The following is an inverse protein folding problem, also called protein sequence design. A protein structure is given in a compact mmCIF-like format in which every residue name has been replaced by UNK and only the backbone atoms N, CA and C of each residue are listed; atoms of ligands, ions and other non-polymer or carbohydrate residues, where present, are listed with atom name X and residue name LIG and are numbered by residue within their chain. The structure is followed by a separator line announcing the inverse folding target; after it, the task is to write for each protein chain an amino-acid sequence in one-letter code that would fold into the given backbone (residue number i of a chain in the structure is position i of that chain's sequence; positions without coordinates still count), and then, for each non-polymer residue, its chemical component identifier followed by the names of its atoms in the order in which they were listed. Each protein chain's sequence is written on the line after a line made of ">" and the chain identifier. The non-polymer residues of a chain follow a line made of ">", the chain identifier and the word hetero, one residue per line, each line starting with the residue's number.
data_IF_337261274956
#
_entry.id   IF_337261274956
#
_cell.length_a   1.000
_cell.length_b   1.000
_cell.length_c   1.000
_cell.angle_alpha   90.00
_cell.angle_beta   90.00
_cell.angle_gamma   90.00
#
_symmetry.space_group_name_H-M   'P 1'
#
loop_
_entity.id
_entity.type
_entity.pdbx_description
1 polymer ?
#
# COMPACT_ATOMS: atom_id res chain seq x y z
N UNK A 1 5.75 7.31 3.39
CA UNK A 1 4.44 6.62 3.28
C UNK A 1 5.92 6.02 1.77
N UNK A 2 5.64 4.89 1.94
CA UNK A 2 6.69 3.88 1.03
C UNK A 2 6.43 3.90 -0.47
N UNK A 3 7.87 4.48 -0.56
CA UNK A 3 7.92 5.09 -1.94
C UNK A 3 9.23 4.77 -2.48
N UNK A 4 9.45 4.06 -3.76
CA UNK A 4 10.49 3.64 -4.60
C UNK A 4 11.05 4.40 -5.83
N UNK A 5 9.92 5.47 -6.27
CA UNK A 5 10.26 6.26 -7.15
C UNK A 5 11.71 6.88 -6.97
N UNK A 6 12.61 7.24 -7.90
CA UNK A 6 13.85 7.55 -8.05
C UNK A 6 14.97 6.96 -7.29
N UNK A 7 14.76 5.81 -7.25
CA UNK A 7 15.68 4.63 -6.39
C UNK A 7 16.70 4.45 -7.20
N UNK A 8 18.05 4.62 -6.96
CA UNK A 8 19.27 3.87 -7.57
C UNK A 8 19.20 2.20 -8.09
N UNK A 9 19.01 1.50 -9.14
CA UNK A 9 18.97 0.30 -9.31
C UNK A 9 20.09 -0.36 -8.91
N UNK A 10 20.18 -1.47 -8.10
CA UNK A 10 21.21 -2.27 -7.85
C UNK A 10 21.42 -3.61 -8.33
N UNK A 11 22.35 -4.27 -9.07
CA UNK A 11 22.67 -5.56 -9.82
C UNK A 11 22.41 -6.12 -8.19
N UNK A 12 21.00 -7.51 -8.54
CA UNK A 12 21.42 -8.65 -7.77
C UNK A 12 21.47 -9.75 -8.27
N UNK A 13 22.28 -10.93 -7.62
CA UNK A 13 22.16 -12.01 -8.09
C UNK A 13 20.77 -12.68 -7.62
N UNK A 14 19.83 -13.66 -8.25
CA UNK A 14 18.69 -14.37 -7.94
C UNK A 14 18.82 -15.16 -8.72
N UNK A 15 18.30 -16.92 -8.13
CA UNK A 15 17.80 -18.21 -8.88
C UNK A 15 16.78 -18.00 -9.22
N UNK A 16 16.24 -18.29 -10.72
CA UNK A 16 14.79 -18.65 -10.68
C UNK A 16 14.66 -19.60 -11.65
N UNK A 17 13.55 -20.67 -11.44
CA UNK A 17 13.46 -21.59 -12.49
C UNK A 17 13.66 -21.22 -14.01
N UNK A 18 14.77 -22.18 -14.74
CA UNK A 18 15.45 -22.30 -16.10
C UNK A 18 14.40 -22.22 -17.07
N UNK A 19 13.61 -23.55 -17.03
CA UNK A 19 12.26 -23.00 -18.17
C UNK A 19 11.77 -21.96 -18.49
N UNK A 20 11.48 -21.28 -17.11
CA UNK A 20 10.64 -19.94 -16.93
C UNK A 20 11.24 -19.01 -17.54
N UNK A 21 13.09 -19.02 -17.23
CA UNK A 21 13.85 -17.89 -17.66
C UNK A 21 14.16 -17.87 -19.34
N UNK A 22 14.12 -19.52 -19.74
CA UNK A 22 14.27 -19.95 -21.35
C UNK A 22 13.13 -19.49 -21.99
N UNK A 23 11.52 -19.44 -21.41
CA UNK A 23 10.32 -19.42 -22.19
C UNK A 23 10.09 -17.36 -22.09
N UNK A 24 10.20 -17.16 -20.97
CA UNK A 24 10.64 -15.71 -21.00
C UNK A 24 11.59 -14.75 -21.98
N UNK A 25 12.55 -15.68 -22.31
CA UNK A 25 13.87 -15.03 -23.42
C UNK A 25 13.22 -15.31 -24.28
N UNK A 26 12.64 -16.48 -25.30
CA UNK A 26 12.07 -16.66 -26.17
C UNK A 26 10.38 -15.62 -26.42
N UNK A 27 9.93 -15.34 -25.49
CA UNK A 27 8.83 -14.19 -25.43
C UNK A 27 9.20 -12.81 -25.65
N UNK A 28 10.57 -12.86 -25.87
CA UNK A 28 11.04 -11.53 -25.96
C UNK A 28 10.97 -10.32 -24.82
N UNK A 29 10.48 -11.33 -23.14
CA UNK A 29 10.20 -10.07 -22.10
C UNK A 29 11.63 -9.80 -21.31
N UNK A 30 11.63 -8.02 -20.62
CA UNK A 30 12.37 -7.60 -19.96
C UNK A 30 12.32 -8.58 -18.85
N UNK A 31 13.23 -9.33 -18.71
CA UNK A 31 13.17 -9.66 -17.26
C UNK A 31 13.42 -8.86 -16.11
N UNK A 32 14.84 -7.97 -16.55
CA UNK A 32 15.08 -7.27 -15.30
C UNK A 32 13.75 -6.35 -14.97
N UNK A 33 12.70 -5.60 -15.52
CA UNK A 33 11.61 -4.94 -15.36
C UNK A 33 10.51 -5.83 -15.14
N UNK A 34 10.13 -7.15 -15.46
CA UNK A 34 9.51 -7.22 -14.64
C UNK A 34 9.56 -8.18 -13.10
N UNK A 35 10.53 -8.22 -13.05
CA UNK A 35 10.93 -8.62 -11.62
C UNK A 35 10.86 -7.24 -10.82
N UNK A 36 11.41 -6.24 -10.91
CA UNK A 36 11.43 -5.25 -10.50
C UNK A 36 9.88 -5.10 -10.11
N UNK A 37 8.66 -5.28 -11.09
CA UNK A 37 7.69 -4.18 -10.89
C UNK A 37 7.01 -5.65 -9.64
N UNK A 38 7.19 -6.56 -10.55
CA UNK A 38 6.67 -8.06 -9.69
C UNK A 38 6.95 -7.76 -7.98
N UNK A 39 8.41 -7.29 -7.72
CA UNK A 39 9.00 -7.64 -6.43
C UNK A 39 8.38 -5.92 -5.40
N UNK A 40 8.70 -4.59 -6.25
CA UNK A 40 7.70 -4.01 -5.36
C UNK A 40 6.46 -3.61 -5.47
N UNK A 41 4.92 -4.55 -6.03
CA UNK A 41 4.28 -4.63 -5.96
C UNK A 41 4.10 -5.48 -4.27
N UNK A 42 4.95 -6.68 -4.65
CA UNK A 42 4.93 -7.66 -3.18
C UNK A 42 5.06 -6.88 -2.30
N UNK A 43 6.07 -6.23 -1.73
CA UNK A 43 6.80 -5.69 -0.75
C UNK A 43 6.19 -4.50 -0.60
N UNK A 44 4.98 -3.60 -1.08
CA UNK A 44 4.45 -2.93 -1.03
C UNK A 44 3.03 -3.57 0.15
N UNK A 45 2.40 -4.67 -0.75
CA UNK A 45 1.70 -5.46 -0.28
C UNK A 45 1.86 -5.58 1.16
N UNK A 46 2.78 -6.49 1.42
CA UNK A 46 3.32 -6.90 2.53
C UNK A 46 4.01 -5.94 3.88
N UNK A 47 4.43 -4.71 3.16
CA UNK A 47 4.55 -3.67 4.15
C UNK A 47 2.79 -2.93 4.50
N UNK A 48 2.18 -3.19 3.54
CA UNK A 48 0.62 -2.50 3.95
C UNK A 48 -0.15 -3.34 4.84
N UNK A 49 0.21 -5.06 4.64
CA UNK A 49 -0.55 -5.48 5.62
C UNK A 49 -0.01 -5.47 6.82
N UNK A 50 1.30 -5.82 7.13
CA UNK A 50 1.82 -5.55 8.42
C UNK A 50 1.83 -3.77 9.17
N UNK A 51 1.60 -2.98 8.52
CA UNK A 51 1.35 -1.48 9.01
C UNK A 51 -0.59 -1.48 9.09
N UNK A 52 -1.23 -2.21 8.54
CA UNK A 52 -2.59 -2.13 8.72
C UNK A 52 -2.58 -3.31 10.31
N UNK A 53 -1.56 -4.28 10.76
CA UNK A 53 -2.32 -4.91 11.64
C UNK A 53 -1.38 -4.10 13.16
N UNK A 54 -0.23 -3.22 12.49
CA UNK A 54 0.38 -2.68 13.53
C UNK A 54 -0.37 -1.78 14.02
N UNK A 55 -1.65 -1.13 13.48
CA UNK A 55 -2.00 -0.04 13.51
C UNK A 55 -3.55 -0.08 14.28
N UNK A 56 -3.95 -1.62 13.68
CA UNK A 56 -5.30 -1.96 14.07
C UNK A 56 -6.31 -1.62 15.33
N UNK A 57 -5.03 -1.55 16.21
CA UNK A 57 -6.00 -1.30 17.81
C UNK A 57 -5.86 0.58 17.60
N UNK A 58 -4.95 1.13 16.76
CA UNK A 58 -5.04 3.09 17.11
C UNK A 58 -6.24 3.21 16.29
N UNK A 59 -6.24 2.49 15.30
CA UNK A 59 -7.72 2.83 14.18
C UNK A 59 -8.53 2.63 14.68
N UNK A 60 -9.15 1.36 15.48
CA UNK A 60 -10.14 1.11 16.37
C UNK A 60 -10.42 2.25 17.37
N UNK A 61 -9.52 2.55 17.99
CA UNK A 61 -9.29 3.27 19.28
C UNK A 61 -10.18 4.70 18.72
N UNK A 62 -9.53 5.14 17.48
CA UNK A 62 -9.94 6.33 16.78
C UNK A 62 -11.28 5.98 16.05
N UNK A 63 -11.86 5.59 15.31
CA UNK A 63 -13.01 5.27 14.96
C UNK A 63 -13.88 5.26 16.43
N UNK A 64 -13.58 4.36 17.19
CA UNK A 64 -14.69 4.56 18.36
C UNK A 64 -14.56 6.26 18.75
N UNK A 65 -13.60 6.93 19.05
CA UNK A 65 -13.80 8.36 19.11
C UNK A 65 -14.55 9.24 18.09
N UNK A 66 -14.32 8.55 16.86
CA UNK A 66 -15.15 9.72 16.12
C UNK A 66 -16.78 9.03 16.19
N UNK A 67 -17.01 7.96 16.42
CA UNK A 67 -18.52 7.49 16.63
C UNK A 67 -19.27 8.17 18.39
N UNK A 68 -17.87 8.71 18.95
CA UNK A 68 -18.35 9.09 20.66
C UNK A 68 -19.22 10.77 20.02
N UNK A 69 -17.81 11.10 19.40
CA UNK A 69 -16.98 12.88 19.51
C UNK A 69 -17.54 13.52 17.95
N UNK A 70 -17.34 12.85 17.34
CA UNK A 70 -17.55 13.31 15.51
C UNK A 70 -16.23 13.53 14.98
N UNK A 71 -16.56 13.98 14.08
CA UNK A 71 -14.96 14.57 12.91
C UNK A 71 -14.46 15.50 13.88
N UNK A 72 -13.26 15.80 14.04
CA UNK A 72 -12.61 17.25 14.29
C UNK A 72 -13.16 18.43 13.82
N UNK A 73 -13.53 19.39 14.10
CA UNK A 73 -13.50 21.07 13.11
C UNK A 73 -14.30 20.20 11.99
N UNK A 74 -15.35 19.40 12.22
CA UNK A 74 -16.48 19.17 11.22
C UNK A 74 -17.43 20.63 11.18
N UNK A 75 -17.34 21.18 12.10
CA UNK A 75 -18.62 22.60 11.99
C UNK A 75 -17.51 23.67 11.58
N UNK A 76 -16.78 23.53 10.87
CA UNK A 76 -16.04 24.71 10.06
C UNK A 76 -15.93 23.96 8.36
N UNK A 77 -16.39 22.44 8.36
CA UNK A 77 -15.75 21.88 6.99
C UNK A 77 -16.86 23.09 5.68
N UNK A 78 -16.53 23.19 4.99
CA UNK A 78 -16.64 24.00 3.92
C UNK A 78 -17.19 22.92 2.71
N UNK A 79 -17.08 21.51 2.47
CA UNK A 79 -17.61 20.41 1.19
C UNK A 79 -18.17 19.46 1.97
N UNK A 80 -18.50 19.23 1.36
CA UNK A 80 -19.22 17.43 1.92
C UNK A 80 -20.88 17.82 3.31
N UNK A 81 -21.00 18.50 3.28
CA UNK A 81 -21.69 19.22 4.48
C UNK A 81 -22.74 18.02 5.09
N UNK A 82 -23.33 17.31 3.29
CA UNK A 82 -24.47 16.79 3.86
C UNK A 82 -24.02 15.00 4.11
N UNK A 83 -22.44 14.84 4.33
CA UNK A 83 -21.90 13.62 4.72
C UNK A 83 -22.11 13.07 6.43
N UNK A 84 -22.62 14.17 6.94
CA UNK A 84 -22.62 14.14 8.72
C UNK A 84 -20.80 14.18 9.10
N UNK A 85 -20.54 14.59 10.56
CA UNK A 85 -19.70 14.72 11.09
C UNK A 85 -19.47 12.69 11.40
N UNK A 86 -20.16 11.49 11.36
CA UNK A 86 -19.37 9.97 11.74
C UNK A 86 -19.88 9.49 13.19
N UNK A 87 -20.55 10.86 13.55
CA UNK A 87 -20.96 10.46 15.01
C UNK A 87 -22.28 9.04 14.72
N UNK A 88 -22.25 8.25 15.64
CA UNK A 88 -23.51 6.99 15.87
C UNK A 88 -23.79 7.23 17.25
N UNK A 89 -25.40 7.63 16.81
CA UNK A 89 -26.20 8.07 17.62
C UNK A 89 -27.02 6.21 17.80
#
# INVERSE_FOLDING_TARGET
>A
MLRFDNAPKKATNLSLNSKVLEMAREMGMNLSQTVDELLAAEVKRRYWERWAEDNKEAIAAYNERIAREGLPLAKYRSFGRSLGDGRQD
#
